data_IF_763679187439
#
_entry.id   IF_763679187439
#
_cell.length_a   1.000
_cell.length_b   1.000
_cell.length_c   1.000
_cell.angle_alpha   90.00
_cell.angle_beta   90.00
_cell.angle_gamma   90.00
#
_symmetry.space_group_name_H-M   'P 1'
#
loop_
_entity.id
_entity.type
_entity.pdbx_description
1 polymer ?
#
# COMPACT_ATOMS: atom_id res chain seq x y z
N UNK A 1 -39.58 55.42 -27.65
CA UNK A 1 -39.67 54.14 -27.72
C UNK A 1 -38.46 53.36 -27.37
N UNK A 2 -38.08 53.14 -26.24
CA UNK A 2 -37.47 51.78 -25.64
C UNK A 2 -38.62 50.84 -24.73
N UNK A 3 -38.72 49.52 -25.23
CA UNK A 3 -37.69 49.10 -23.83
C UNK A 3 -36.67 48.00 -24.11
N UNK A 4 -35.47 48.32 -23.39
CA UNK A 4 -34.16 46.53 -23.38
C UNK A 4 -34.91 45.30 -23.06
N UNK A 5 -34.23 44.24 -23.47
CA UNK A 5 -34.06 43.42 -22.64
C UNK A 5 -33.33 42.45 -22.97
N UNK A 6 -32.17 42.29 -21.88
CA UNK A 6 -31.05 41.03 -21.63
C UNK A 6 -31.79 40.89 -20.20
N UNK A 7 -32.40 39.58 -20.47
CA UNK A 7 -31.11 38.51 -20.68
C UNK A 7 -30.98 36.66 -20.59
N UNK A 8 -29.67 36.34 -21.85
CA UNK A 8 -29.36 35.06 -21.83
C UNK A 8 -28.34 34.62 -20.76
N UNK A 9 -27.63 34.94 -20.13
CA UNK A 9 -26.43 34.99 -19.68
C UNK A 9 -26.56 34.62 -18.02
N UNK A 10 -27.75 34.08 -17.58
CA UNK A 10 -28.20 33.94 -15.67
C UNK A 10 -27.73 32.29 -16.03
N UNK A 11 -28.54 31.78 -16.72
CA UNK A 11 -28.83 30.45 -16.66
C UNK A 11 -27.32 29.34 -16.79
N UNK A 12 -26.51 30.01 -17.96
CA UNK A 12 -25.00 29.52 -17.80
C UNK A 12 -24.10 29.51 -16.96
N UNK A 13 -23.94 30.98 -15.75
CA UNK A 13 -23.19 31.31 -15.13
C UNK A 13 -23.93 30.52 -13.67
N UNK A 14 -25.12 30.50 -13.61
CA UNK A 14 -25.12 29.27 -12.51
C UNK A 14 -25.08 27.65 -12.62
N UNK A 15 -25.55 27.53 -13.62
CA UNK A 15 -24.83 25.90 -13.92
C UNK A 15 -23.13 26.03 -13.78
N UNK A 16 -22.69 26.58 -14.12
CA UNK A 16 -20.71 27.20 -13.91
C UNK A 16 -20.50 26.93 -12.43
N UNK A 17 -21.76 27.67 -11.80
CA UNK A 17 -21.58 27.68 -10.11
C UNK A 17 -21.20 26.90 -9.61
N UNK A 18 -22.92 26.12 -10.00
CA UNK A 18 -23.11 24.43 -9.11
C UNK A 18 -22.17 23.55 -9.43
N UNK A 19 -21.43 23.66 -10.63
CA UNK A 19 -20.43 22.39 -10.53
C UNK A 19 -18.76 22.86 -10.26
N UNK A 20 -19.07 24.16 -9.59
CA UNK A 20 -18.04 24.44 -8.67
C UNK A 20 -18.08 24.48 -7.54
N UNK A 21 -19.00 24.51 -6.98
CA UNK A 21 -19.62 24.41 -5.81
C UNK A 21 -19.97 22.77 -5.57
N UNK A 22 -19.80 22.17 -6.47
CA UNK A 22 -20.05 20.69 -6.42
C UNK A 22 -18.58 20.10 -6.41
N UNK A 23 -17.66 20.66 -6.78
CA UNK A 23 -16.28 20.16 -6.93
C UNK A 23 -15.55 20.48 -5.84
N UNK A 24 -15.58 21.68 -5.42
CA UNK A 24 -15.26 22.60 -4.09
C UNK A 24 -15.71 21.59 -2.96
N UNK A 25 -16.90 21.14 -2.79
CA UNK A 25 -17.19 20.25 -2.00
C UNK A 25 -16.82 18.67 -2.24
N UNK A 26 -16.83 18.53 -3.32
CA UNK A 26 -16.19 17.21 -3.19
C UNK A 26 -14.73 17.12 -3.02
N UNK A 27 -14.03 18.34 -3.19
CA UNK A 27 -12.44 18.30 -2.42
C UNK A 27 -12.78 18.31 -1.10
N UNK A 28 -13.63 19.85 -0.62
CA UNK A 28 -13.56 19.33 1.15
C UNK A 28 -14.07 18.55 1.66
N UNK A 29 -14.58 17.07 1.39
CA UNK A 29 -15.08 15.75 1.96
C UNK A 29 -13.55 14.64 1.39
N UNK A 30 -13.16 15.00 0.29
CA UNK A 30 -11.67 14.50 0.48
C UNK A 30 -10.93 14.20 1.22
N UNK A 31 -10.30 15.70 1.33
CA UNK A 31 -9.70 16.17 2.29
C UNK A 31 -9.59 15.88 3.45
N UNK A 32 -10.96 15.87 3.95
CA UNK A 32 -11.68 15.54 5.29
C UNK A 32 -11.71 13.98 5.62
N UNK A 33 -11.77 13.44 4.46
CA UNK A 33 -11.96 11.52 4.54
C UNK A 33 -10.25 11.48 4.57
N UNK A 34 -9.81 11.84 4.02
CA UNK A 34 -8.25 11.41 4.12
C UNK A 34 -7.44 11.70 5.49
N UNK A 35 -8.04 12.81 5.98
CA UNK A 35 -7.31 13.29 7.41
C UNK A 35 -8.10 12.10 7.88
N UNK A 36 -9.43 12.04 8.50
CA UNK A 36 -9.95 10.78 8.69
C UNK A 36 -9.29 9.81 9.27
N UNK A 37 -8.91 9.11 7.45
CA UNK A 37 -8.32 7.98 7.10
C UNK A 37 -7.57 7.97 7.60
N UNK A 38 -6.06 8.97 7.32
CA UNK A 38 -4.63 9.37 8.03
C UNK A 38 -5.02 9.18 9.43
N UNK A 39 -5.64 9.34 10.63
CA UNK A 39 -6.16 9.63 11.92
C UNK A 39 -6.29 7.61 12.16
N UNK A 40 -7.16 7.73 12.03
CA UNK A 40 -7.87 6.29 11.87
C UNK A 40 -6.55 5.24 11.40
N UNK A 41 -6.17 5.03 10.75
CA UNK A 41 -4.62 4.06 10.23
C UNK A 41 -3.87 4.39 11.39
N UNK A 42 -3.37 6.29 11.55
CA UNK A 42 -2.35 5.95 12.53
C UNK A 42 -2.38 5.54 13.85
N UNK A 43 -3.69 5.40 14.20
CA UNK A 43 -4.22 4.67 15.75
C UNK A 43 -3.88 3.24 15.87
N UNK A 44 -4.29 2.76 14.53
CA UNK A 44 -4.69 1.46 14.69
C UNK A 44 -3.16 0.59 14.09
N UNK A 45 -2.21 1.75 13.84
CA UNK A 45 -0.45 1.13 13.62
C UNK A 45 0.26 1.51 15.08
N UNK A 46 -0.46 1.72 16.20
CA UNK A 46 0.45 1.96 17.05
C UNK A 46 -0.06 0.92 18.15
N UNK A 47 -0.74 -0.10 17.99
CA UNK A 47 -1.37 -0.74 19.10
C UNK A 47 -0.72 -2.38 18.94
N UNK A 48 -0.61 -2.51 17.62
CA UNK A 48 -0.28 -4.19 17.52
C UNK A 48 1.01 -4.85 17.42
N UNK A 49 2.00 -5.67 18.02
CA UNK A 49 2.73 -6.52 17.23
C UNK A 49 2.63 -7.29 15.98
N UNK A 50 1.06 -7.71 15.51
CA UNK A 50 0.64 -7.89 14.61
C UNK A 50 0.62 -7.06 13.19
N UNK A 51 1.88 -6.15 13.05
CA UNK A 51 1.79 -4.75 12.09
C UNK A 51 1.10 -5.64 10.87
N UNK A 52 1.13 -7.17 10.74
CA UNK A 52 0.22 -8.10 9.22
C UNK A 52 -1.18 -7.87 9.40
N UNK A 53 -1.67 -7.51 10.21
CA UNK A 53 -3.03 -7.70 10.49
C UNK A 53 -3.60 -6.08 10.40
N UNK A 54 -2.97 -5.48 11.53
CA UNK A 54 -3.28 -3.87 11.01
C UNK A 54 -2.86 -3.36 9.32
N UNK A 55 -2.17 -3.83 9.00
CA UNK A 55 -2.15 -3.89 7.14
C UNK A 55 -3.53 -4.54 6.15
N UNK A 56 -3.45 -5.47 6.46
CA UNK A 56 -4.84 -5.63 5.90
C UNK A 56 -6.05 -5.03 6.42
N UNK A 57 -6.17 -4.63 7.93
CA UNK A 57 -7.41 -3.87 8.44
C UNK A 57 -7.03 -2.87 7.14
N UNK A 58 -5.95 -1.52 6.89
CA UNK A 58 -5.49 -0.64 6.49
C UNK A 58 -5.86 -0.71 4.91
N UNK A 59 -5.76 -2.07 4.47
CA UNK A 59 -5.90 -2.28 2.90
C UNK A 59 -7.62 -2.01 2.44
N UNK A 60 -8.35 -2.76 3.77
CA UNK A 60 -9.42 -2.95 3.82
C UNK A 60 -10.06 -1.79 3.62
N UNK A 61 -9.77 -0.67 4.71
CA UNK A 61 -10.39 0.55 4.68
C UNK A 61 -10.27 1.33 3.73
N UNK A 62 -8.94 1.27 2.59
CA UNK A 62 -8.30 1.98 1.55
C UNK A 62 -9.67 1.33 0.49
N UNK A 63 -9.87 0.27 0.48
CA UNK A 63 -10.71 -0.60 -0.86
C UNK A 63 -12.41 0.10 0.00
N UNK A 64 -12.82 1.01 -0.41
CA UNK A 64 -13.29 1.57 -1.21
C UNK A 64 -13.19 2.93 -1.60
N UNK A 65 -12.37 3.79 -0.51
CA UNK A 65 -12.37 4.92 -0.72
C UNK A 65 -11.12 5.56 -1.73
N UNK A 66 -10.50 5.23 -1.63
CA UNK A 66 -8.97 5.59 -2.88
C UNK A 66 -8.63 4.11 -3.81
N UNK A 67 -9.34 3.07 -3.65
CA UNK A 67 -9.00 2.00 -4.68
C UNK A 67 -10.21 1.03 -4.80
N UNK A 68 -9.96 0.40 -6.30
CA UNK A 68 -10.82 -0.70 -6.40
C UNK A 68 -10.04 -2.10 -5.79
N UNK A 69 -9.28 -2.00 -6.04
CA UNK A 69 -8.39 -3.36 -5.22
C UNK A 69 -6.54 -2.45 -4.34
N UNK A 70 -6.13 -3.23 -3.38
CA UNK A 70 -5.15 -3.10 -2.89
C UNK A 70 -4.45 -4.26 -2.70
N UNK A 71 -2.94 -4.02 -3.32
CA UNK A 71 -1.96 -5.42 -2.52
C UNK A 71 -0.89 -4.72 -1.51
N UNK A 72 -0.82 -5.31 -0.62
CA UNK A 72 0.42 -4.93 0.34
C UNK A 72 1.40 -6.01 -0.33
N UNK A 73 2.65 -5.57 -0.26
CA UNK A 73 3.89 -6.72 -0.23
C UNK A 73 5.16 -6.03 0.83
N UNK A 74 5.71 -7.01 1.52
CA UNK A 74 6.63 -6.64 2.15
C UNK A 74 8.00 -7.42 1.96
N UNK A 75 9.17 -6.95 2.35
CA UNK A 75 10.36 -7.77 1.65
C UNK A 75 10.84 -7.84 3.22
N UNK A 76 10.57 -9.44 3.68
CA UNK A 76 11.68 -10.35 4.37
C UNK A 76 12.54 -10.05 4.59
N UNK A 77 13.55 -10.64 5.89
CA UNK A 77 14.83 -10.68 5.87
C UNK A 77 15.95 -11.54 5.04
N UNK A 78 14.36 -12.33 4.48
CA UNK A 78 15.49 -13.44 3.60
C UNK A 78 15.57 -12.88 1.86
N UNK A 79 15.08 -11.71 2.05
CA UNK A 79 14.87 -11.33 0.51
C UNK A 79 13.51 -11.49 -0.42
N UNK A 80 12.81 -12.63 0.04
CA UNK A 80 11.36 -12.81 -0.49
C UNK A 80 10.70 -11.60 -0.34
N UNK A 81 10.02 -11.44 -1.56
CA UNK A 81 8.56 -10.75 -1.47
C UNK A 81 7.58 -10.99 -1.45
N UNK A 82 6.76 -11.06 0.51
CA UNK A 82 5.94 -11.87 0.45
C UNK A 82 4.73 -10.86 0.04
N UNK A 83 3.70 -10.79 0.17
CA UNK A 83 1.83 -10.51 -0.28
C UNK A 83 1.87 -10.60 1.31
N UNK A 84 1.37 -9.67 1.94
CA UNK A 84 0.72 -9.72 3.42
C UNK A 84 -0.63 -9.40 3.15
N UNK A 85 -1.31 -8.34 2.11
CA UNK A 85 -2.95 -8.16 1.60
C UNK A 85 -3.13 -8.24 0.55
N UNK A 86 -4.26 -8.27 0.16
CA UNK A 86 -4.88 -8.37 -1.02
C UNK A 86 -6.39 -8.68 -0.81
N UNK A 87 -6.72 -7.26 -1.33
CA UNK A 87 -7.92 -6.32 -0.96
C UNK A 87 -8.77 -5.99 -2.47
N UNK A 88 -9.72 -6.37 -2.86
CA UNK A 88 -10.77 -6.29 -3.79
C UNK A 88 -12.00 -6.10 -3.59
N UNK A 89 -12.82 -4.95 -3.97
CA UNK A 89 -13.91 -4.56 -3.66
C UNK A 89 -14.68 -5.75 -4.16
N UNK A 90 -14.45 -6.35 -5.19
CA UNK A 90 -15.36 -7.23 -5.75
C UNK A 90 -14.28 -8.82 -5.24
N UNK A 91 -15.19 -9.31 -4.23
CA UNK A 91 -14.61 -10.64 -3.53
C UNK A 91 -14.13 -11.56 -4.41
N UNK A 92 -14.92 -11.75 -5.99
CA UNK A 92 -14.98 -12.87 -6.34
C UNK A 92 -13.46 -12.36 -7.20
N UNK A 93 -12.81 -11.63 -7.28
CA UNK A 93 -11.82 -10.71 -8.13
C UNK A 93 -10.20 -11.62 -6.69
N UNK A 94 -10.91 -11.02 -5.55
CA UNK A 94 -9.46 -11.85 -4.61
C UNK A 94 -8.24 -12.82 -5.15
N UNK A 95 -9.31 -14.14 -5.47
CA UNK A 95 -7.80 -15.35 -5.91
C UNK A 95 -7.04 -14.85 -7.01
N UNK A 96 -7.29 -14.07 -7.89
CA UNK A 96 -6.66 -13.37 -8.84
C UNK A 96 -5.31 -12.48 -8.59
N UNK A 97 -5.87 -11.50 -7.51
CA UNK A 97 -5.01 -10.64 -6.08
C UNK A 97 -3.92 -11.87 -5.75
N UNK A 98 -4.63 -13.37 -5.23
CA UNK A 98 -3.84 -13.99 -4.66
C UNK A 98 -2.43 -14.86 -5.68
N UNK A 99 -2.98 -15.08 -6.52
CA UNK A 99 -2.51 -15.91 -8.05
C UNK A 99 -1.58 -14.75 -8.39
N UNK A 100 -1.80 -13.63 -8.82
CA UNK A 100 -1.03 -12.54 -9.31
C UNK A 100 0.67 -12.60 -8.06
N UNK A 101 0.14 -12.38 -6.36
CA UNK A 101 1.14 -12.38 -5.17
C UNK A 101 2.10 -13.79 -5.19
N UNK A 102 1.55 -15.26 -5.90
CA UNK A 102 2.43 -16.15 -5.83
C UNK A 102 3.23 -16.30 -6.83
N UNK A 103 2.84 -16.10 -7.92
CA UNK A 103 3.80 -15.68 -9.07
C UNK A 103 4.64 -15.14 -9.22
N UNK A 104 4.17 -13.77 -8.04
CA UNK A 104 4.93 -12.88 -7.98
C UNK A 104 6.51 -13.11 -7.05
N UNK A 105 6.17 -13.97 -6.01
CA UNK A 105 7.05 -14.87 -5.34
C UNK A 105 7.93 -15.50 -5.72
N UNK A 106 7.43 -16.26 -7.10
CA UNK A 106 8.19 -17.44 -7.55
C UNK A 106 9.08 -16.31 -8.51
N UNK A 107 9.10 -15.30 -8.75
CA UNK A 107 9.63 -14.73 -9.60
C UNK A 107 11.08 -14.01 -9.12
N UNK A 108 12.48 -14.36 -10.20
CA UNK A 108 13.82 -14.41 -9.43
C UNK A 108 13.89 -12.75 -9.67
N UNK A 109 14.81 -12.38 -8.87
CA UNK A 109 14.60 -10.79 -8.62
C UNK A 109 14.92 -9.64 -9.95
N UNK A 110 15.78 -10.65 -10.83
CA UNK A 110 16.37 -9.70 -12.07
C UNK A 110 15.24 -9.83 -12.79
N UNK A 111 14.05 -10.37 -12.76
CA UNK A 111 13.13 -10.48 -13.74
C UNK A 111 12.65 -8.63 -13.30
N UNK A 112 13.24 -7.77 -14.59
CA UNK A 112 12.99 -6.52 -14.82
C UNK A 112 11.53 -5.89 -14.59
N UNK A 113 10.84 -5.86 -13.04
CA UNK A 113 10.05 -5.28 -13.33
C UNK A 113 9.56 -4.04 -12.54
N UNK A 114 8.46 -3.54 -12.63
CA UNK A 114 7.77 -2.22 -11.99
C UNK A 114 8.19 -2.49 -10.68
N UNK A 115 8.08 -3.34 -9.95
CA UNK A 115 7.84 -3.93 -8.67
C UNK A 115 9.73 -3.08 -8.33
N UNK A 116 10.46 -4.20 -8.85
CA UNK A 116 11.79 -4.32 -8.71
C UNK A 116 12.35 -2.57 -9.20
N UNK A 117 12.26 -1.97 -9.63
CA UNK A 117 12.35 -0.05 -10.17
C UNK A 117 11.88 0.37 -8.83
N UNK A 118 11.13 0.37 -8.46
CA UNK A 118 10.48 0.76 -7.11
C UNK A 118 11.03 0.47 -5.73
N UNK A 119 11.60 -0.69 -5.56
CA UNK A 119 11.93 -1.03 -4.82
C UNK A 119 13.59 -0.52 -4.58
N UNK A 120 14.38 -0.81 -5.46
CA UNK A 120 16.01 -0.16 -5.84
C UNK A 120 15.98 0.96 -5.91
N UNK A 121 14.80 1.87 -6.76
CA UNK A 121 15.07 3.69 -6.83
C UNK A 121 14.28 3.66 -5.08
N UNK A 122 13.28 3.49 -5.01
CA UNK A 122 12.98 4.40 -3.84
C UNK A 122 11.51 5.22 -4.02
N UNK A 123 11.15 5.09 -5.46
CA UNK A 123 10.11 6.09 -5.70
C UNK A 123 9.24 5.44 -6.46
N UNK A 124 8.24 6.15 -6.15
CA UNK A 124 7.03 5.63 -6.74
C UNK A 124 6.59 5.81 -8.19
N UNK A 125 5.57 4.80 -8.37
CA UNK A 125 5.34 4.99 -10.26
C UNK A 125 3.59 4.93 -9.93
N UNK A 126 3.09 6.29 -10.74
CA UNK A 126 1.96 6.53 -10.68
C UNK A 126 1.71 6.05 -12.77
N UNK A 127 0.40 5.38 -12.75
CA UNK A 127 0.01 4.82 -14.40
C UNK A 127 -1.76 6.12 -14.29
N UNK A 128 -1.78 6.88 -14.99
CA UNK A 128 -2.87 7.71 -14.63
C UNK A 128 -3.79 6.82 -15.96
N UNK A 129 -3.30 6.08 -16.50
CA UNK A 129 -4.15 5.13 -18.08
C UNK A 129 -3.10 4.36 -18.15
N UNK A 130 -3.67 3.02 -17.51
CA UNK A 130 -3.14 1.97 -18.01
C UNK A 130 -3.66 1.35 -19.19
N UNK A 131 -3.32 0.39 -20.05
CA UNK A 131 -3.55 -0.06 -21.20
C UNK A 131 -3.07 -1.70 -21.04
N UNK A 132 -4.08 -2.47 -21.57
CA UNK A 132 -3.62 -3.99 -21.96
C UNK A 132 -2.43 -3.97 -23.24
N UNK A 133 -2.77 -2.78 -24.36
CA UNK A 133 -2.07 -2.93 -25.15
C UNK A 133 -0.25 -2.51 -24.34
N UNK A 134 0.01 -1.78 -23.65
CA UNK A 134 1.12 -1.18 -23.08
C UNK A 134 1.34 -2.15 -22.26
N UNK A 135 0.87 -2.92 -21.39
CA UNK A 135 1.08 -3.86 -20.57
C UNK A 135 1.80 -4.94 -21.20
N UNK A 136 1.02 -5.36 -22.15
CA UNK A 136 1.97 -6.84 -23.07
C UNK A 136 3.38 -5.87 -23.30
N UNK A 137 3.80 -4.90 -23.54
CA UNK A 137 5.27 -4.87 -24.05
C UNK A 137 5.84 -4.60 -23.25
N UNK A 138 5.92 -5.10 -21.15
CA UNK A 138 6.52 -5.55 -20.17
C UNK A 138 6.49 -6.06 -19.76
N UNK A 139 4.76 -7.03 -19.49
CA UNK A 139 4.72 -7.70 -18.84
C UNK A 139 5.01 -9.45 -19.57
N UNK A 140 6.01 -10.14 -19.72
CA UNK A 140 6.82 -11.46 -20.25
C UNK A 140 5.97 -12.40 -20.05
N UNK A 141 5.59 -13.09 -18.62
CA UNK A 141 4.53 -14.12 -18.73
C UNK A 141 3.59 -14.00 -19.02
N UNK A 142 2.86 -15.01 -19.29
CA UNK A 142 1.39 -15.03 -20.22
C UNK A 142 0.57 -15.05 -18.83
N UNK A 143 0.81 -16.03 -17.68
CA UNK A 143 -0.28 -16.25 -16.80
C UNK A 143 -0.27 -14.90 -15.99
N UNK A 144 0.64 -13.84 -16.09
CA UNK A 144 0.74 -12.35 -15.07
C UNK A 144 -0.38 -11.62 -16.38
N UNK A 145 -0.01 -11.66 -17.97
CA UNK A 145 -0.49 -11.30 -18.36
C UNK A 145 -2.18 -11.10 -18.48
N UNK A 146 -2.97 -12.62 -18.30
CA UNK A 146 -3.85 -12.88 -18.35
C UNK A 146 -4.56 -12.99 -16.96
N UNK A 147 -3.75 -12.51 -15.69
CA UNK A 147 -4.52 -11.70 -14.62
C UNK A 147 -4.19 -10.03 -14.88
N UNK A 148 -3.50 -9.42 -15.62
CA UNK A 148 -3.77 -8.00 -15.64
C UNK A 148 -5.10 -7.79 -16.21
N UNK A 149 -5.06 -8.80 -17.25
CA UNK A 149 -6.71 -8.75 -18.70
C UNK A 149 -7.99 -9.05 -17.33
N UNK A 150 -7.75 -9.95 -16.52
CA UNK A 150 -9.07 -10.01 -15.94
C UNK A 150 -9.61 -8.84 -14.95
N UNK A 151 -7.60 -8.97 -14.46
CA UNK A 151 -8.07 -7.25 -12.99
C UNK A 151 -8.38 -5.62 -13.67
N UNK A 152 -8.02 -6.08 -14.97
CA UNK A 152 -8.49 -4.48 -16.12
C UNK A 152 -8.09 -2.96 -15.17
N UNK A 153 -6.98 -3.31 -14.67
CA UNK A 153 -6.52 -1.58 -13.90
C UNK A 153 -6.68 -0.81 -15.36
N UNK A 154 -7.23 0.07 -14.78
CA UNK A 154 -7.55 1.80 -15.61
C UNK A 154 -6.18 2.49 -15.33
N UNK A 155 -6.22 2.66 -13.94
CA UNK A 155 -4.89 3.68 -13.25
C UNK A 155 -4.75 2.76 -12.19
N UNK A 156 -3.15 3.28 -11.46
CA UNK A 156 -3.04 2.66 -10.63
C UNK A 156 -1.32 3.28 -10.22
N UNK A 157 -0.92 3.35 -9.27
CA UNK A 157 0.32 3.93 -7.89
C UNK A 157 0.60 2.75 -7.66
N UNK A 158 2.43 3.03 -7.26
CA UNK A 158 2.47 1.91 -6.53
C UNK A 158 3.48 2.60 -5.85
N UNK A 159 3.34 2.51 -4.50
CA UNK A 159 4.07 3.61 -3.60
C UNK A 159 5.10 2.48 -2.42
N UNK A 160 6.40 2.82 -2.46
CA UNK A 160 7.04 1.80 -1.90
C UNK A 160 6.80 2.25 -0.18
N UNK A 161 7.10 1.30 0.62
CA UNK A 161 6.64 1.51 2.17
C UNK A 161 8.45 1.53 2.56
N UNK A 162 8.13 3.09 2.89
CA UNK A 162 10.39 3.09 3.48
C UNK A 162 9.89 4.20 4.73
N UNK A 163 11.01 3.60 5.29
CA UNK A 163 11.55 3.75 7.14
C UNK A 163 12.87 3.59 7.38
N UNK A 164 13.55 4.89 7.82
CA UNK A 164 15.02 4.99 8.21
C UNK A 164 15.63 4.23 6.94
N UNK A 165 15.46 5.32 5.47
CA UNK A 165 16.43 4.62 4.50
C UNK A 165 15.94 3.87 4.07
N UNK A 166 15.67 2.80 4.01
CA UNK A 166 15.43 1.50 3.76
C UNK A 166 13.69 1.19 2.99
N UNK A 167 14.14 0.38 2.21
CA UNK A 167 12.67 0.31 1.57
C UNK A 167 12.12 -1.11 2.02
N UNK A 168 10.92 -1.60 3.15
CA UNK A 168 11.13 -2.26 3.38
C UNK A 168 9.82 -3.28 2.37
N UNK A 169 8.84 -2.80 1.73
CA UNK A 169 8.01 -3.04 0.72
C UNK A 169 7.16 -2.24 -0.20
N UNK A 170 6.28 -2.31 -0.83
CA UNK A 170 5.42 -1.47 -1.70
C UNK A 170 3.37 -1.69 -1.16
N UNK A 171 3.16 -0.72 -1.77
CA UNK A 171 1.79 -0.58 -1.47
C UNK A 171 1.27 -0.48 -3.12
N UNK A 172 0.54 -1.66 -3.45
CA UNK A 172 -0.18 -0.89 -4.87
C UNK A 172 -1.90 -0.51 -4.84
N UNK A 173 -1.89 0.37 -6.01
CA UNK A 173 -3.68 0.87 -5.27
C UNK A 173 -3.69 0.81 -7.04
N UNK A 174 -5.26 0.67 -7.15
CA UNK A 174 -5.98 0.54 -8.71
C UNK A 174 -7.20 0.59 -8.92
N UNK A 175 -7.68 1.91 -9.64
CA UNK A 175 -8.97 1.61 -10.32
C UNK A 175 -9.06 0.50 -11.50
N UNK A 176 -10.04 0.11 -11.10
CA UNK A 176 -10.39 -0.76 -12.52
C UNK A 176 -12.15 -0.58 -13.28
N UNK A 177 -12.62 0.02 -12.36
CA UNK A 177 -14.08 -0.44 -12.87
C UNK A 177 -14.55 1.04 -12.65
N UNK A 178 -14.23 1.67 -11.63
CA UNK A 178 -14.64 3.38 -11.09
C UNK A 178 -14.81 4.20 -12.18
N UNK A 179 -13.56 4.17 -13.17
CA UNK A 179 -13.61 4.86 -13.91
C UNK A 179 -12.48 6.05 -14.13
N UNK A 180 -12.48 6.28 -12.49
CA UNK A 180 -11.54 7.55 -12.00
C UNK A 180 -9.99 6.75 -12.23
N UNK A 181 -9.32 7.95 -12.46
CA UNK A 181 -7.69 8.19 -12.69
C UNK A 181 -7.17 8.62 -11.01
N UNK A 182 -5.89 8.17 -11.06
CA UNK A 182 -5.21 8.64 -10.24
C UNK A 182 -4.41 10.11 -10.74
N UNK A 183 -4.31 11.07 -9.86
CA UNK A 183 -3.23 12.30 -10.09
C UNK A 183 -2.06 12.39 -8.90
N UNK A 184 -1.69 13.34 -9.31
CA UNK A 184 -0.36 13.41 -8.68
C UNK A 184 -0.64 13.87 -7.21
N UNK A 185 -1.70 14.17 -6.56
CA UNK A 185 -2.46 14.47 -5.20
C UNK A 185 -2.69 13.62 -4.46
N UNK A 186 -3.34 12.81 -5.58
CA UNK A 186 -3.84 11.29 -4.82
C UNK A 186 -2.27 10.42 -4.27
N UNK A 187 -1.26 10.23 -5.76
CA UNK A 187 0.20 10.08 -4.92
C UNK A 187 0.72 10.61 -4.02
N UNK A 188 0.59 12.00 -3.43
CA UNK A 188 1.17 12.87 -2.77
C UNK A 188 0.49 12.21 -1.11
N UNK A 189 -0.82 12.22 -1.35
CA UNK A 189 -1.47 11.75 0.13
C UNK A 189 -1.01 10.35 0.07
N UNK A 190 -1.39 9.56 -0.59
CA UNK A 190 -1.03 7.91 -0.58
C UNK A 190 0.41 7.55 0.33
N UNK A 191 1.81 8.93 -0.31
CA UNK A 191 2.91 8.66 -0.03
C UNK A 191 2.93 9.10 1.88
N UNK A 192 2.27 9.49 2.35
CA UNK A 192 2.06 10.10 3.27
C UNK A 192 1.54 8.98 4.46
N UNK A 193 0.21 8.33 3.69
CA UNK A 193 -0.05 7.32 4.24
C UNK A 193 0.91 6.11 4.73
N UNK A 194 1.32 6.20 3.34
CA UNK A 194 1.97 4.76 3.49
C UNK A 194 3.45 4.62 3.87
N UNK A 195 4.12 6.41 4.22
CA UNK A 195 5.12 6.59 5.06
C UNK A 195 5.09 6.87 6.57
N UNK A 196 3.90 6.48 7.07
CA UNK A 196 2.96 6.43 8.31
C UNK A 196 2.91 4.56 8.46
N UNK A 197 2.33 4.15 7.56
CA UNK A 197 2.62 2.35 7.50
C UNK A 197 3.94 1.89 8.08
N UNK A 198 4.71 2.38 7.16
CA UNK A 198 6.10 1.90 6.88
C UNK A 198 6.70 2.08 8.57
N UNK A 199 6.47 3.49 9.13
CA UNK A 199 7.73 3.74 10.38
C UNK A 199 7.01 2.72 11.34
N UNK A 200 5.62 2.47 10.75
CA UNK A 200 5.03 1.64 12.24
C UNK A 200 5.54 0.20 11.98
N UNK A 201 5.61 -0.44 10.64
CA UNK A 201 6.18 -1.43 10.41
C UNK A 201 7.76 -1.59 11.16
N UNK A 202 8.45 -0.92 10.68
CA UNK A 202 10.02 -0.54 11.23
C UNK A 202 10.01 -0.70 12.92
N UNK A 203 9.11 -0.16 13.02
CA UNK A 203 9.25 -0.22 14.71
C UNK A 203 8.68 -1.19 15.43
N UNK A 204 7.63 -2.21 14.82
CA UNK A 204 7.21 -3.27 15.07
C UNK A 204 8.28 -4.85 14.94
N UNK A 205 8.94 -4.40 14.10
CA UNK A 205 10.13 -5.60 13.50
C UNK A 205 11.08 -4.87 14.24
N UNK A 206 11.60 -4.16 14.51
CA UNK A 206 12.69 -3.49 15.61
C UNK A 206 12.19 -4.29 17.21
N UNK A 207 11.16 -3.80 17.66
CA UNK A 207 10.89 -4.50 18.90
C UNK A 207 10.45 -5.95 19.39
N UNK A 208 10.02 -6.45 17.64
CA UNK A 208 10.23 -8.26 18.02
C UNK A 208 11.42 -8.38 17.75
N UNK A 209 12.53 -7.95 17.36
CA UNK A 209 13.82 -8.63 17.29
C UNK A 209 15.02 -7.83 18.50
N UNK A 210 14.36 -6.81 19.52
CA UNK A 210 14.96 -6.57 20.39
C UNK A 210 14.57 -7.58 21.66
N UNK A 211 13.24 -7.87 21.50
CA UNK A 211 12.54 -9.21 22.30
C UNK A 211 13.07 -10.40 22.30
N UNK A 212 13.34 -10.99 21.01
CA UNK A 212 14.12 -11.44 20.77
C UNK A 212 15.44 -12.06 21.27
N UNK A 213 16.42 -10.83 20.83
CA UNK A 213 17.44 -10.82 21.27
C UNK A 213 17.58 -11.21 22.69
N UNK A 214 16.76 -10.25 23.57
CA UNK A 214 16.75 -9.87 25.28
C UNK A 214 16.36 -11.87 25.54
N UNK A 215 15.61 -12.58 25.20
CA UNK A 215 15.27 -13.87 25.33
C UNK A 215 16.42 -14.67 25.21
N UNK A 216 17.05 -14.45 24.16
CA UNK A 216 18.46 -15.21 23.77
C UNK A 216 19.55 -15.05 24.71
N UNK A 217 19.51 -13.85 25.39
CA UNK A 217 20.88 -13.55 25.97
C UNK A 217 20.24 -13.89 27.76
N UNK A 218 19.50 -14.25 27.68
CA UNK A 218 18.44 -14.85 29.19
C UNK A 218 19.00 -15.90 29.26
N UNK A 219 18.28 -16.99 28.44
CA UNK A 219 18.70 -18.20 27.94
C UNK A 219 20.30 -18.63 28.31
N UNK A 220 21.33 -17.80 26.71
CA UNK A 220 22.94 -18.16 27.02
C UNK A 220 22.86 -17.88 28.62
N UNK A 221 22.70 -16.78 29.37
CA UNK A 221 22.91 -16.56 30.66
C UNK A 221 22.70 -17.83 32.26
N UNK A 222 21.66 -18.21 31.70
CA UNK A 222 20.66 -19.19 32.59
C UNK A 222 21.73 -20.85 32.28
N UNK A 223 22.02 -20.85 30.58
CA UNK A 223 22.95 -22.10 30.68
C UNK A 223 24.19 -21.96 31.40
N UNK A 224 24.71 -20.54 31.20
CA UNK A 224 26.49 -20.20 31.31
C UNK A 224 26.15 -20.56 32.93
N UNK A 225 25.57 -19.91 33.97
CA UNK A 225 25.05 -20.27 35.22
C UNK A 225 25.05 -21.73 35.84
N UNK A 226 24.06 -22.28 34.94
CA UNK A 226 23.80 -24.08 35.04
C UNK A 226 24.97 -24.80 35.14
N UNK A 227 26.10 -24.48 34.15
CA UNK A 227 27.30 -25.25 33.70
C UNK A 227 28.21 -24.87 34.86
N UNK A 228 28.41 -23.50 35.66
CA UNK A 228 29.48 -22.85 36.35
C UNK A 228 28.94 -23.62 37.47
N UNK A 229 27.46 -24.09 37.95
CA UNK A 229 27.39 -24.67 39.21
C UNK A 229 27.29 -26.05 39.07
N UNK A 230 27.27 -26.76 37.57
CA UNK A 230 27.42 -28.14 37.81
C UNK A 230 29.20 -28.65 37.77
N UNK A 231 30.02 -27.69 37.45
CA UNK A 231 31.73 -27.53 37.54
C UNK A 231 32.09 -27.27 39.05
N UNK A 232 31.07 -26.52 39.62
CA UNK A 232 31.82 -26.59 41.09
C UNK A 232 31.06 -27.70 42.02
N UNK A 233 30.09 -28.53 41.97
CA UNK A 233 29.65 -29.59 42.43
C UNK A 233 30.47 -31.06 42.07
N UNK A 234 31.18 -30.74 41.07
CA UNK A 234 32.46 -32.21 40.37
C UNK A 234 33.47 -31.87 41.71
N UNK A 235 33.85 -30.41 41.69
CA UNK A 235 35.63 -30.66 42.57
C UNK A 235 35.31 -30.59 43.55
N UNK A 236 34.26 -31.11 44.25
CA UNK A 236 34.22 -31.47 46.00
C UNK A 236 33.83 -32.79 46.00
#
# INVERSE_FOLDING_TARGET
MNPSIIPSDVAATAAANDLLELDVLQQGRRVHDVRELLAETGALLSSSLEYREILREVAELLVPRLADYCMLHLLESDGRYCQIAAVHRDPTKIPLLEELGRIRRSMPEEANSIMTGVLETARPVLTSAASYKQARAFIRDPAMLRLYRQLNPGSYMIVPLRARGQTLGSMTLAMSVSGRRYTADDLTVTEQLVGRAALAIDNARLFVAEQAARQRAERLQAITAALSQAMTQREV
#
